data_IF_560298197494
#
_entry.id   IF_560298197494
#
_cell.length_a   1.000
_cell.length_b   1.000
_cell.length_c   1.000
_cell.angle_alpha   90.00
_cell.angle_beta   90.00
_cell.angle_gamma   90.00
#
_symmetry.space_group_name_H-M   'P 1'
#
loop_
_entity.id
_entity.type
_entity.pdbx_description
1 polymer ?
#
# COMPACT_ATOMS: atom_id res chain seq x y z
N UNK A 1 13.90 2.03 -14.07
CA UNK A 1 15.24 3.11 -13.01
C UNK A 1 14.65 2.18 -11.68
N UNK A 2 16.44 2.34 -10.91
CA UNK A 2 16.32 1.82 -9.23
C UNK A 2 16.01 3.33 -8.64
N UNK A 3 14.99 3.18 -7.86
CA UNK A 3 14.95 4.32 -6.80
C UNK A 3 15.47 3.85 -5.46
N UNK A 4 16.89 4.71 -4.92
CA UNK A 4 17.62 3.95 -3.84
C UNK A 4 16.68 5.06 -2.78
N UNK A 5 16.49 4.25 -2.13
CA UNK A 5 15.52 5.23 -0.78
C UNK A 5 16.29 4.57 0.49
N UNK A 6 16.65 5.47 1.41
CA UNK A 6 17.08 5.31 2.73
C UNK A 6 15.54 5.02 3.56
N UNK A 7 16.16 4.21 4.34
CA UNK A 7 15.37 3.63 6.08
C UNK A 7 14.22 5.16 5.85
N UNK A 8 14.71 5.73 6.15
CA UNK A 8 13.79 7.21 6.68
C UNK A 8 13.01 7.67 5.49
N UNK A 9 13.39 7.64 4.92
CA UNK A 9 12.53 8.70 3.33
C UNK A 9 11.72 6.97 3.07
N UNK A 10 11.76 6.16 3.18
CA UNK A 10 10.51 5.01 3.16
C UNK A 10 9.91 5.27 4.19
N UNK A 11 10.08 5.62 5.45
CA UNK A 11 8.97 5.61 6.55
C UNK A 11 8.32 6.97 5.79
N UNK A 12 9.36 8.22 5.58
CA UNK A 12 8.17 9.11 4.97
C UNK A 12 7.35 9.27 4.05
N UNK A 13 7.94 8.18 3.13
CA UNK A 13 6.48 8.17 1.93
C UNK A 13 5.74 7.46 2.00
N UNK A 14 5.35 6.49 3.53
CA UNK A 14 4.65 5.43 3.83
C UNK A 14 4.08 6.22 4.70
N UNK A 15 4.10 6.91 5.06
CA UNK A 15 3.64 7.64 6.41
C UNK A 15 2.64 9.06 5.40
N UNK A 16 3.55 9.73 4.45
CA UNK A 16 2.67 10.34 3.63
C UNK A 16 1.76 10.35 3.20
N UNK A 17 2.00 8.59 2.62
CA UNK A 17 0.84 8.10 1.82
C UNK A 17 -0.36 7.89 2.47
N UNK A 18 0.02 7.44 3.97
CA UNK A 18 -1.20 7.36 4.74
C UNK A 18 -2.28 8.35 5.00
N UNK A 19 -1.96 9.66 5.43
CA UNK A 19 -1.92 11.30 5.43
C UNK A 19 -2.53 11.71 4.77
N UNK A 20 -2.41 11.36 3.11
CA UNK A 20 -2.70 12.19 1.88
C UNK A 20 -3.98 10.92 1.82
N UNK A 21 -3.88 9.55 1.65
CA UNK A 21 -4.87 8.66 1.23
C UNK A 21 -6.34 9.19 2.20
N UNK A 22 -6.12 9.22 3.33
CA UNK A 22 -7.39 9.86 4.44
C UNK A 22 -7.48 10.92 3.85
N UNK A 23 -6.99 12.31 4.04
CA UNK A 23 -7.50 13.59 3.62
C UNK A 23 -8.38 13.21 2.34
N UNK A 24 -7.20 12.76 1.45
CA UNK A 24 -8.28 12.66 -0.20
C UNK A 24 -9.64 11.99 0.16
N UNK A 25 -9.58 11.13 0.80
CA UNK A 25 -11.22 10.34 1.10
C UNK A 25 -12.25 10.70 1.98
N UNK A 26 -11.43 11.83 3.22
CA UNK A 26 -12.48 12.37 4.28
C UNK A 26 -13.52 13.21 3.45
N UNK A 27 -14.57 12.90 3.53
CA UNK A 27 -15.97 13.66 3.69
C UNK A 27 -16.35 13.30 2.04
N UNK A 28 -15.63 12.97 1.13
CA UNK A 28 -16.18 12.38 0.28
C UNK A 28 -16.61 11.36 -0.53
N UNK A 29 -17.74 10.85 -1.07
CA UNK A 29 -18.75 10.08 -1.28
C UNK A 29 -18.05 9.25 -2.10
N UNK A 30 -18.07 7.80 -2.11
CA UNK A 30 -17.33 6.85 -2.90
C UNK A 30 -18.16 6.62 -3.90
N UNK A 31 -18.44 7.73 -5.26
CA UNK A 31 -18.87 7.53 -6.33
C UNK A 31 -17.95 7.67 -7.64
N UNK A 32 -18.35 7.10 -8.54
CA UNK A 32 -17.73 7.46 -9.77
C UNK A 32 -17.79 9.25 -10.41
N UNK A 33 -18.48 9.21 -10.10
CA UNK A 33 -18.83 11.09 -10.33
C UNK A 33 -17.47 12.00 -8.95
N UNK A 34 -17.62 11.34 -7.86
CA UNK A 34 -16.73 12.25 -7.24
C UNK A 34 -15.36 11.84 -6.57
N UNK A 35 -15.19 10.47 -7.64
CA UNK A 35 -13.77 9.77 -6.64
C UNK A 35 -13.09 9.23 -8.03
N UNK A 36 -11.80 9.39 -8.86
CA UNK A 36 -11.12 9.73 -9.28
C UNK A 36 -10.43 8.08 -9.11
N UNK A 37 -9.98 7.71 -8.56
CA UNK A 37 -9.47 6.45 -7.81
C UNK A 37 -10.67 5.12 -8.45
N UNK A 38 -12.18 5.57 -7.67
CA UNK A 38 -12.97 4.25 -8.27
C UNK A 38 -13.51 4.33 -9.75
N UNK A 39 -13.23 5.55 -10.36
CA UNK A 39 -13.55 5.43 -11.54
C UNK A 39 -12.19 4.50 -12.61
N UNK A 40 -10.81 4.99 -12.28
CA UNK A 40 -9.87 4.03 -13.11
C UNK A 40 -10.07 2.75 -12.24
N UNK A 41 -10.43 2.39 -10.93
CA UNK A 41 -10.55 1.60 -10.85
C UNK A 41 -11.17 0.19 -11.22
N UNK A 42 -12.47 0.88 -11.79
CA UNK A 42 -13.32 0.21 -12.52
C UNK A 42 -13.17 0.26 -14.20
N UNK A 43 -12.27 0.17 -14.62
CA UNK A 43 -12.06 0.11 -15.82
C UNK A 43 -10.39 -1.12 -15.63
N UNK A 44 -9.92 -1.34 -14.34
CA UNK A 44 -9.08 -2.08 -14.57
C UNK A 44 -9.19 -3.22 -13.52
N UNK A 45 -10.27 -3.70 -12.84
CA UNK A 45 -10.29 -4.14 -12.26
C UNK A 45 -12.00 -4.26 -12.04
N UNK A 46 -12.27 -5.10 -12.88
CA UNK A 46 -13.58 -5.27 -13.13
C UNK A 46 -14.50 -6.81 -12.48
N UNK A 47 -13.74 -7.05 -11.26
CA UNK A 47 -14.54 -8.10 -10.18
C UNK A 47 -14.46 -7.40 -8.80
N UNK A 48 -13.60 -5.65 -8.94
CA UNK A 48 -13.44 -5.45 -7.89
C UNK A 48 -13.17 -5.61 -6.55
N UNK A 49 -11.78 -6.31 -7.01
CA UNK A 49 -11.15 -7.19 -5.97
C UNK A 49 -9.69 -6.28 -5.39
N UNK A 50 -9.45 -4.98 -5.84
CA UNK A 50 -9.00 -4.24 -5.57
C UNK A 50 -9.19 -2.93 -4.77
N UNK A 51 -8.40 -3.24 -3.43
CA UNK A 51 -8.69 -1.65 -3.13
C UNK A 51 -8.47 -0.70 -3.14
N UNK A 52 -9.05 -0.13 -2.74
CA UNK A 52 -8.85 1.58 -3.37
C UNK A 52 -7.46 2.62 -2.23
N UNK A 53 -7.00 1.81 -1.47
CA UNK A 53 -5.91 2.42 -0.52
C UNK A 53 -4.99 1.60 -1.47
N UNK A 54 -4.63 0.15 -1.70
CA UNK A 54 -3.93 -0.26 -2.88
C UNK A 54 -3.37 0.66 -4.13
N UNK A 55 -4.71 0.63 -4.87
CA UNK A 55 -4.74 1.70 -5.87
C UNK A 55 -3.80 2.73 -5.49
N UNK A 56 -4.23 3.81 -4.39
CA UNK A 56 -3.86 5.10 -4.20
C UNK A 56 -2.35 4.95 -4.03
N UNK A 57 -1.79 3.91 -3.13
CA UNK A 57 -0.52 3.94 -3.18
C UNK A 57 0.17 3.41 -4.09
N UNK A 58 -0.26 3.00 -5.66
CA UNK A 58 1.00 2.73 -6.59
C UNK A 58 0.56 4.17 -6.95
N UNK A 59 -0.54 4.55 -7.50
CA UNK A 59 -0.85 5.77 -8.43
C UNK A 59 0.78 7.10 -7.50
N UNK A 60 0.63 6.98 -6.63
CA UNK A 60 1.71 7.86 -5.81
C UNK A 60 2.85 7.88 -6.12
N UNK A 61 3.05 6.27 -6.62
CA UNK A 61 4.07 5.88 -6.21
C UNK A 61 4.97 5.99 -8.13
N UNK A 62 3.85 6.27 -8.83
CA UNK A 62 3.91 6.38 -10.36
C UNK A 62 3.52 5.40 -11.11
N UNK A 63 3.29 4.09 -10.70
CA UNK A 63 2.48 3.14 -11.26
C UNK A 63 1.21 3.06 -11.57
N UNK A 64 0.99 2.82 -12.83
CA UNK A 64 -0.83 2.85 -13.48
C UNK A 64 -0.59 1.43 -14.54
N UNK A 65 0.32 0.63 -14.23
CA UNK A 65 0.10 -0.21 -15.45
C UNK A 65 -1.06 -1.59 -14.69
N UNK A 66 -1.79 -1.98 -15.24
CA UNK A 66 -2.89 -3.08 -14.96
C UNK A 66 -2.45 -4.18 -14.46
N UNK A 67 -1.30 -4.35 -15.12
CA UNK A 67 -0.58 -5.86 -14.85
C UNK A 67 0.41 -5.80 -13.68
N UNK A 68 0.98 -4.98 -13.71
CA UNK A 68 1.75 -4.50 -11.85
C UNK A 68 0.89 -4.10 -11.32
N UNK A 69 -0.19 -3.44 -11.11
CA UNK A 69 -0.92 -3.49 -10.06
C UNK A 69 -1.73 -4.62 -9.40
N UNK A 70 -1.92 -5.97 -10.39
CA UNK A 70 -2.65 -7.19 -10.37
C UNK A 70 -1.92 -7.89 -9.72
N UNK A 71 -0.52 -8.33 -9.99
CA UNK A 71 0.55 -8.65 -9.35
C UNK A 71 0.32 -8.28 -7.89
N UNK A 72 0.95 -6.82 -7.76
CA UNK A 72 1.39 -6.52 -6.71
C UNK A 72 -0.14 -6.87 -5.29
N UNK A 73 -1.33 -6.81 -5.73
CA UNK A 73 -2.19 -6.92 -5.06
C UNK A 73 -2.06 -8.27 -4.62
N UNK A 74 -2.07 -8.95 -5.78
CA UNK A 74 -2.56 -10.69 -5.44
C UNK A 74 -0.74 -11.36 -4.68
N UNK A 75 0.34 -10.44 -4.90
CA UNK A 75 1.80 -10.86 -3.82
C UNK A 75 1.00 -10.59 -2.37
N UNK A 76 0.34 -9.24 -1.93
CA UNK A 76 0.21 -8.57 -0.96
C UNK A 76 -0.69 -9.70 -0.14
N UNK A 77 -1.96 -10.32 -0.89
CA UNK A 77 -2.92 -11.12 -0.45
C UNK A 77 -2.13 -12.24 0.31
N UNK A 78 -1.32 -12.91 -0.90
CA UNK A 78 -0.86 -14.49 -0.35
C UNK A 78 0.34 -13.81 1.04
N UNK A 79 1.07 -12.84 0.61
CA UNK A 79 1.97 -12.71 2.11
C UNK A 79 0.77 -12.65 3.11
N UNK A 80 -0.51 -12.12 3.04
CA UNK A 80 -1.38 -12.06 3.90
C UNK A 80 -2.10 -13.38 4.97
N UNK A 81 -2.46 -14.28 3.67
CA UNK A 81 -2.96 -15.63 4.07
C UNK A 81 -2.24 -16.42 4.02
N UNK A 82 -0.97 -16.72 3.97
CA UNK A 82 0.03 -17.82 4.50
C UNK A 82 0.27 -18.15 5.98
N UNK A 83 -1.15 -18.61 6.48
CA UNK A 83 -1.24 -18.76 7.79
C UNK A 83 -0.81 -17.72 8.53
N UNK A 84 -0.45 -16.53 8.54
CA UNK A 84 0.21 -15.43 9.57
C UNK A 84 -1.03 -15.30 10.12
N UNK A 85 -1.17 -14.81 11.50
CA UNK A 85 -1.25 -14.36 12.45
C UNK A 85 -0.98 -12.75 12.78
N UNK A 86 -1.74 -11.25 12.59
CA UNK A 86 -1.29 -10.32 12.85
C UNK A 86 -0.43 -9.60 13.76
N UNK A 87 -0.38 -10.82 14.74
CA UNK A 87 0.39 -11.18 16.18
C UNK A 87 1.47 -11.05 15.66
N UNK A 88 1.73 -12.34 14.57
CA UNK A 88 2.93 -12.54 14.24
C UNK A 88 3.78 -12.30 13.19
N UNK A 89 2.63 -11.08 12.30
CA UNK A 89 3.35 -10.43 11.33
C UNK A 89 4.05 -9.42 11.68
N UNK A 90 5.72 -10.12 10.61
CA UNK A 90 6.79 -8.91 10.46
C UNK A 90 6.16 -7.73 10.06
N UNK A 91 5.98 -7.27 9.46
CA UNK A 91 5.42 -6.20 8.61
C UNK A 91 4.26 -5.37 9.46
N UNK A 92 3.46 -5.42 10.26
CA UNK A 92 3.10 -4.96 11.55
C UNK A 92 4.03 -4.51 12.69
N UNK A 93 5.07 -5.46 12.84
CA UNK A 93 6.38 -4.63 13.68
C UNK A 93 7.01 -4.15 12.90
N UNK A 94 7.68 -4.27 11.98
CA UNK A 94 7.99 -2.78 11.34
C UNK A 94 6.90 -1.50 11.66
N UNK A 95 5.91 -2.01 11.51
CA UNK A 95 4.67 -0.66 11.36
C UNK A 95 5.42 -0.36 13.02
N UNK A 96 4.94 -0.66 14.14
CA UNK A 96 4.83 -0.45 15.20
C UNK A 96 6.00 -0.36 15.64
N UNK A 97 7.41 -0.59 15.08
CA UNK A 97 8.38 0.03 15.23
C UNK A 97 9.36 1.15 15.04
N UNK A 98 8.39 1.77 13.97
CA UNK A 98 8.78 2.82 13.22
C UNK A 98 7.79 3.91 13.08
N UNK A 99 6.62 3.80 13.45
CA UNK A 99 5.53 4.87 13.15
C UNK A 99 4.92 5.12 14.58
N UNK A 100 4.08 6.04 14.83
CA UNK A 100 4.29 6.83 16.01
C UNK A 100 2.47 5.89 16.47
N UNK A 101 1.72 5.58 17.54
CA UNK A 101 0.67 5.41 17.80
C UNK A 101 -0.42 5.97 17.12
N UNK A 102 -0.18 7.36 17.17
CA UNK A 102 -1.09 8.37 16.82
C UNK A 102 -1.22 8.48 15.16
N UNK A 103 -1.17 8.06 14.39
CA UNK A 103 -0.72 7.89 12.48
C UNK A 103 -1.27 6.18 12.39
N UNK A 104 -2.44 6.31 11.47
CA UNK A 104 -2.69 5.00 11.16
C UNK A 104 -2.08 5.03 9.75
N UNK A 105 -1.59 3.66 9.86
CA UNK A 105 -0.66 2.99 8.93
C UNK A 105 -1.10 1.81 8.48
N UNK A 106 -1.84 1.91 7.16
CA UNK A 106 -2.15 0.68 6.72
C UNK A 106 -0.96 -0.09 6.36
N UNK A 107 -1.02 -1.99 6.73
CA UNK A 107 -0.21 -2.81 6.34
C UNK A 107 -0.01 -2.99 4.80
N UNK A 108 -1.31 -2.53 4.21
CA UNK A 108 -1.15 -2.77 2.48
C UNK A 108 -0.45 -1.79 2.13
N UNK A 109 -0.96 -0.11 2.66
CA UNK A 109 -0.02 0.74 2.06
C UNK A 109 1.72 0.41 2.13
N UNK A 110 2.08 0.06 3.69
CA UNK A 110 3.34 0.06 3.81
C UNK A 110 4.09 -1.44 2.59
N UNK A 111 2.93 -2.31 2.75
CA UNK A 111 3.65 -3.35 1.58
C UNK A 111 4.05 -2.97 0.54
N UNK A 112 3.35 -2.14 -0.09
CA UNK A 112 3.00 -1.90 -1.44
C UNK A 112 4.52 -0.92 -1.21
N UNK A 113 4.60 -0.12 -0.91
CA UNK A 113 5.72 0.80 -1.02
C UNK A 113 6.67 0.31 -1.01
N UNK A 114 7.45 -1.01 0.48
CA UNK A 114 8.41 -1.54 0.16
C UNK A 114 8.22 -2.55 -0.99
N UNK A 115 7.40 -3.05 -1.36
CA UNK A 115 7.69 -4.28 -2.50
C UNK A 115 8.42 -2.87 -3.73
N UNK A 116 7.51 -2.54 -3.64
CA UNK A 116 7.94 -1.43 -5.48
C UNK A 116 9.56 -0.89 -4.74
N UNK A 117 10.03 -0.60 -4.59
CA UNK A 117 11.18 -0.21 -3.73
C UNK A 117 11.92 -0.95 -3.34
N UNK A 118 11.88 -2.62 -3.62
CA UNK A 118 12.71 -3.68 -3.59
C UNK A 118 12.98 -3.68 -1.99
N UNK A 119 12.53 -3.22 -0.84
CA UNK A 119 12.68 -3.11 0.42
C UNK A 119 12.16 -4.06 1.59
N UNK A 120 11.31 -4.94 1.14
CA UNK A 120 10.54 -5.81 1.97
C UNK A 120 11.57 -6.41 2.95
N UNK A 121 12.54 -6.63 2.35
CA UNK A 121 13.63 -7.56 3.83
C UNK A 121 13.94 -6.37 5.31
N UNK A 122 13.46 -5.24 5.11
CA UNK A 122 13.32 -4.43 6.32
C UNK A 122 12.49 -4.65 7.15
N UNK A 123 11.33 -5.40 6.94
CA UNK A 123 10.44 -5.81 7.62
C UNK A 123 11.32 -7.83 8.61
N UNK A 124 12.49 -7.91 7.88
CA UNK A 124 13.02 -9.46 8.35
C UNK A 124 12.86 -10.19 7.16
N UNK A 125 11.44 -10.23 6.50
CA UNK A 125 10.96 -11.04 5.90
C UNK A 125 11.97 -11.68 4.38
N UNK A 126 12.09 -12.83 4.59
CA UNK A 126 13.49 -13.49 3.23
C UNK A 126 12.30 -14.34 2.38
N UNK A 127 12.36 -14.04 0.93
CA UNK A 127 11.75 -14.62 0.33
C UNK A 127 11.89 -16.03 0.06
#
# INVERSE_FOLDING_TARGET
>A
MIFMHTLEEIIEIIEDTNLEYKAYCNGKECMYETCAIKRNKRKIDKNNEIDCLTLFTLYKLGIDQEDIIKDVYKRYRNYCYTGKSCRNCKLLKFIHANFDNDILIYCRSCYVVLYMNNMLNLTGERK
#
